data_IF_243826708591
#
_entry.id   IF_243826708591
#
_cell.length_a   1.000
_cell.length_b   1.000
_cell.length_c   1.000
_cell.angle_alpha   90.00
_cell.angle_beta   90.00
_cell.angle_gamma   90.00
#
_symmetry.space_group_name_H-M   'P 1'
#
loop_
_entity.id
_entity.type
_entity.pdbx_description
1 polymer ?
#
# COMPACT_ATOMS: atom_id res chain seq x y z
N UNK A 1 5.54 -9.11 -34.31
CA UNK A 1 5.64 -8.22 -33.79
C UNK A 1 4.64 -7.87 -32.30
N UNK A 2 5.25 -7.05 -31.42
CA UNK A 2 4.03 -7.65 -30.18
C UNK A 2 2.86 -6.05 -30.06
N UNK A 3 1.81 -6.79 -30.25
CA UNK A 3 1.22 -5.37 -30.01
C UNK A 3 1.95 -4.14 -29.15
N UNK A 4 1.85 -3.05 -30.03
CA UNK A 4 1.67 -1.87 -29.09
C UNK A 4 0.76 -1.49 -27.89
N UNK A 5 0.56 -1.49 -27.70
CA UNK A 5 -0.24 -0.98 -26.19
C UNK A 5 -0.18 0.47 -26.36
N UNK A 6 -1.56 0.82 -26.69
CA UNK A 6 -2.02 1.82 -27.14
C UNK A 6 -2.71 2.65 -25.72
N UNK A 7 -2.12 3.57 -24.89
CA UNK A 7 -2.66 3.89 -23.60
C UNK A 7 -4.17 4.70 -23.91
N UNK A 8 -5.37 4.22 -23.08
CA UNK A 8 -6.67 4.46 -23.67
C UNK A 8 -6.26 6.05 -23.00
N UNK A 9 -7.25 6.60 -23.62
CA UNK A 9 -7.32 8.11 -23.04
C UNK A 9 -8.36 8.31 -22.21
N UNK A 10 -8.83 8.98 -21.27
CA UNK A 10 -9.68 9.45 -20.44
C UNK A 10 -11.07 9.55 -21.23
N UNK A 11 -11.19 10.21 -22.29
CA UNK A 11 -12.26 10.46 -23.17
C UNK A 11 -12.63 9.08 -23.89
N UNK A 12 -11.46 8.30 -23.95
CA UNK A 12 -12.15 6.95 -24.54
C UNK A 12 -12.77 5.77 -23.34
N UNK A 13 -12.41 6.06 -22.07
CA UNK A 13 -13.15 5.45 -21.38
C UNK A 13 -14.50 5.85 -21.22
N UNK A 14 -14.58 6.89 -21.34
CA UNK A 14 -15.66 7.99 -21.03
C UNK A 14 -17.29 7.50 -21.81
N UNK A 15 -16.31 7.56 -23.25
CA UNK A 15 -16.87 6.76 -24.94
C UNK A 15 -17.74 5.41 -24.11
N UNK A 16 -16.90 4.44 -23.63
CA UNK A 16 -17.00 3.36 -23.51
C UNK A 16 -17.53 3.07 -22.07
N UNK A 17 -17.61 4.26 -21.22
CA UNK A 17 -18.97 3.84 -20.42
C UNK A 17 -19.85 4.32 -20.58
N UNK A 18 -20.10 5.35 -21.74
CA UNK A 18 -21.56 5.83 -21.83
C UNK A 18 -22.70 4.59 -22.97
N UNK A 19 -21.46 4.29 -23.65
CA UNK A 19 -22.05 3.49 -24.56
C UNK A 19 -22.40 1.88 -24.37
N UNK A 20 -21.41 1.33 -23.21
CA UNK A 20 -21.86 0.31 -22.46
C UNK A 20 -23.11 0.70 -21.10
N UNK A 21 -22.98 1.41 -20.94
CA UNK A 21 -23.95 2.16 -20.16
C UNK A 21 -25.36 2.00 -20.48
N UNK A 22 -25.70 3.21 -21.91
CA UNK A 22 -26.87 2.99 -22.52
C UNK A 22 -27.44 1.23 -23.18
N UNK A 23 -26.52 0.41 -23.22
CA UNK A 23 -26.84 -0.50 -23.67
C UNK A 23 -27.51 -1.43 -22.45
N UNK A 24 -26.84 -1.26 -21.19
CA UNK A 24 -26.77 -2.62 -20.13
C UNK A 24 -27.97 -1.61 -19.53
N UNK A 25 -28.28 -0.68 -19.11
CA UNK A 25 -29.12 0.63 -18.20
C UNK A 25 -29.75 1.32 -19.62
N UNK A 26 -31.13 1.01 -20.29
CA UNK A 26 -31.41 1.89 -21.07
C UNK A 26 -32.82 2.92 -20.43
N UNK A 27 -33.11 2.48 -19.11
CA UNK A 27 -33.79 3.25 -18.15
C UNK A 27 -32.51 3.40 -17.14
N UNK A 28 -31.90 4.97 -16.84
CA UNK A 28 -31.23 5.68 -15.67
C UNK A 28 -31.97 5.77 -14.28
N UNK A 29 -33.56 5.72 -14.27
CA UNK A 29 -34.20 5.58 -12.93
C UNK A 29 -34.03 4.66 -12.38
N UNK A 30 -33.70 3.12 -13.15
CA UNK A 30 -32.96 2.17 -12.50
C UNK A 30 -32.35 2.20 -11.25
N UNK A 31 -31.44 3.11 -11.78
CA UNK A 31 -30.16 3.12 -10.56
C UNK A 31 -30.22 4.14 -9.09
N UNK A 32 -30.07 3.23 -8.01
CA UNK A 32 -30.02 3.90 -6.86
C UNK A 32 -29.09 5.20 -6.96
N UNK A 33 -29.68 6.59 -6.36
CA UNK A 33 -28.69 7.60 -5.83
C UNK A 33 -27.46 7.66 -5.96
N UNK A 34 -27.14 6.67 -5.12
CA UNK A 34 -25.65 6.15 -4.09
C UNK A 34 -25.02 5.71 -5.31
N UNK A 35 -25.46 5.06 -6.37
CA UNK A 35 -24.61 4.14 -7.36
C UNK A 35 -24.11 5.20 -8.49
N UNK A 36 -25.10 5.96 -8.68
CA UNK A 36 -25.17 7.40 -9.46
C UNK A 36 -23.72 8.04 -8.97
N UNK A 37 -23.70 8.62 -7.65
CA UNK A 37 -22.52 9.23 -7.43
C UNK A 37 -21.31 8.63 -7.82
N UNK A 38 -21.55 7.00 -7.43
CA UNK A 38 -20.17 6.57 -7.66
C UNK A 38 -20.01 6.53 -9.34
N UNK A 39 -20.75 6.17 -10.16
CA UNK A 39 -20.58 6.98 -11.46
C UNK A 39 -19.68 7.71 -11.76
N UNK A 40 -20.60 8.79 -11.54
CA UNK A 40 -20.01 10.52 -11.27
C UNK A 40 -18.97 10.49 -11.07
N UNK A 41 -18.61 10.13 -9.72
CA UNK A 41 -16.84 10.17 -9.48
C UNK A 41 -15.82 9.29 -10.24
N UNK A 42 -16.17 7.91 -10.33
CA UNK A 42 -15.24 6.94 -11.70
C UNK A 42 -15.86 8.23 -12.96
N UNK A 43 -16.43 8.62 -13.29
CA UNK A 43 -16.62 9.23 -14.66
C UNK A 43 -15.27 10.62 -14.98
N UNK A 44 -15.55 11.38 -13.42
CA UNK A 44 -14.72 12.23 -13.09
C UNK A 44 -12.90 12.06 -13.13
N UNK A 45 -12.59 10.44 -12.40
CA UNK A 45 -11.63 9.99 -12.29
C UNK A 45 -10.84 9.53 -13.57
N UNK A 46 -9.48 10.72 -13.76
CA UNK A 46 -9.04 10.53 -14.68
C UNK A 46 -7.80 10.11 -14.29
N UNK A 47 -7.41 8.91 -14.64
CA UNK A 47 -6.21 7.79 -14.68
C UNK A 47 -5.32 7.58 -15.91
N UNK A 48 -5.07 8.20 -16.52
CA UNK A 48 -4.70 7.94 -17.83
C UNK A 48 -3.43 8.10 -17.83
N UNK A 49 -2.84 9.09 -17.22
CA UNK A 49 -1.90 9.83 -16.90
C UNK A 49 -0.96 8.26 -15.90
N UNK A 50 -1.62 7.48 -15.62
CA UNK A 50 -1.13 6.40 -14.73
C UNK A 50 -0.29 4.84 -15.29
N UNK A 51 -1.04 5.19 -16.39
CA UNK A 51 -0.40 4.38 -17.74
C UNK A 51 0.58 3.96 -17.64
N UNK A 52 2.22 5.01 -17.69
CA UNK A 52 3.50 5.02 -18.03
C UNK A 52 3.75 4.74 -16.67
N UNK A 53 3.29 4.59 -15.41
CA UNK A 53 3.71 4.49 -14.11
C UNK A 53 3.65 3.08 -14.03
N UNK A 54 2.26 2.44 -14.37
CA UNK A 54 2.04 0.96 -14.34
C UNK A 54 2.73 0.22 -15.50
N UNK A 55 2.66 0.53 -16.53
CA UNK A 55 3.65 -0.26 -17.50
C UNK A 55 4.95 -0.53 -17.54
N UNK A 56 5.66 0.34 -17.00
CA UNK A 56 6.65 0.14 -16.20
C UNK A 56 6.95 -0.80 -15.80
N UNK A 57 6.25 -1.43 -14.78
CA UNK A 57 6.47 -3.05 -14.58
C UNK A 57 6.09 -4.27 -14.84
N UNK A 58 5.71 -3.43 -16.14
CA UNK A 58 5.44 -5.54 -16.84
C UNK A 58 6.26 -5.31 -18.00
N UNK A 59 6.76 -6.91 -18.12
CA UNK A 59 7.24 -7.09 -19.42
C UNK A 59 6.97 -6.77 -20.81
N UNK A 60 8.29 -6.69 -21.30
CA UNK A 60 8.01 -6.37 -22.96
C UNK A 60 7.87 -7.79 -23.14
N UNK A 61 8.17 -8.72 -23.24
CA UNK A 61 7.93 -9.96 -23.73
C UNK A 61 6.47 -10.42 -22.86
N UNK A 62 6.15 -11.61 -24.15
CA UNK A 62 4.93 -12.02 -23.52
C UNK A 62 3.50 -12.03 -24.21
N UNK A 63 2.17 -12.23 -23.83
CA UNK A 63 1.11 -11.77 -23.90
C UNK A 63 0.80 -10.32 -23.20
N UNK A 64 -0.35 -10.02 -24.27
CA UNK A 64 -0.18 -8.48 -23.49
C UNK A 64 -1.01 -8.38 -22.43
N UNK A 65 -0.90 -7.24 -21.62
CA UNK A 65 -1.52 -7.68 -19.78
C UNK A 65 -3.15 -6.79 -20.15
N UNK A 66 -3.58 -7.17 -19.28
CA UNK A 66 -5.09 -6.73 -19.25
C UNK A 66 -4.86 -5.08 -19.42
N UNK A 67 -5.70 -4.54 -19.47
CA UNK A 67 -5.55 -3.07 -19.02
C UNK A 67 -5.08 -2.29 -17.85
N UNK A 68 -3.80 -1.97 -17.61
CA UNK A 68 -3.02 -1.79 -16.37
C UNK A 68 -4.61 -1.05 -15.25
N UNK A 69 -4.79 0.34 -16.09
CA UNK A 69 -5.56 1.40 -15.77
C UNK A 69 -7.15 0.66 -15.54
N UNK A 70 -7.56 0.28 -16.03
CA UNK A 70 -8.67 -0.57 -16.31
C UNK A 70 -9.27 -1.10 -14.70
N UNK A 71 -7.41 -2.37 -14.80
CA UNK A 71 -7.43 -3.22 -13.30
C UNK A 71 -7.30 -2.08 -11.87
N UNK A 72 -6.63 -0.90 -11.82
CA UNK A 72 -6.56 -0.11 -11.15
C UNK A 72 -7.69 0.64 -10.76
N UNK A 73 -8.49 0.82 -11.59
CA UNK A 73 -10.04 1.32 -11.35
C UNK A 73 -10.86 0.29 -10.50
N UNK A 74 -10.78 -0.29 -11.04
CA UNK A 74 -11.65 -1.77 -10.74
C UNK A 74 -11.25 -2.02 -8.96
N UNK A 75 -10.19 -1.89 -9.42
CA UNK A 75 -9.55 -2.39 -7.44
C UNK A 75 -10.17 -0.80 -6.67
N UNK A 76 -9.99 0.46 -7.09
CA UNK A 76 -10.29 1.64 -6.33
C UNK A 76 -11.70 1.55 -6.39
N UNK A 77 -12.71 0.72 -7.46
CA UNK A 77 -13.82 1.08 -6.94
C UNK A 77 -14.56 -0.61 -6.03
N UNK A 78 -13.59 -1.59 -5.97
CA UNK A 78 -13.73 -2.26 -5.08
C UNK A 78 -13.89 -1.64 -3.47
N UNK A 79 -12.44 -1.00 -3.54
CA UNK A 79 -12.28 -0.25 -2.29
C UNK A 79 -13.32 0.74 -2.01
N UNK A 80 -13.85 1.26 -3.02
CA UNK A 80 -15.44 2.54 -2.96
C UNK A 80 -16.46 1.83 -2.18
N UNK A 81 -16.83 0.22 -2.53
CA UNK A 81 -17.73 -0.56 -2.12
C UNK A 81 -17.10 -1.17 -0.99
N UNK A 82 -15.93 -1.11 -0.64
CA UNK A 82 -15.96 -1.96 0.59
C UNK A 82 -15.93 -3.18 0.72
N UNK A 83 -15.36 -3.62 -0.35
CA UNK A 83 -15.17 -5.29 -0.75
C UNK A 83 -13.89 -5.30 -0.74
N UNK A 84 -13.32 -6.09 0.44
CA UNK A 84 -11.55 -6.38 0.76
C UNK A 84 -11.28 -7.86 0.09
N UNK A 85 -12.43 -8.72 -0.55
CA UNK A 85 -12.05 -10.02 -0.54
C UNK A 85 -11.88 -9.65 -2.26
N UNK A 86 -10.54 -10.18 -2.75
CA UNK A 86 -10.61 -10.21 -4.15
C UNK A 86 -11.56 -11.47 -5.07
N UNK A 87 -11.88 -12.09 -4.31
CA UNK A 87 -12.04 -13.65 -4.90
C UNK A 87 -14.17 -13.06 -4.56
N UNK A 88 -14.43 -12.03 -3.72
CA UNK A 88 -16.21 -11.57 -3.81
C UNK A 88 -15.80 -10.19 -4.80
N UNK A 89 -15.05 -9.85 -4.84
CA UNK A 89 -14.69 -8.91 -6.21
C UNK A 89 -15.13 -9.25 -7.60
N UNK A 90 -14.46 -10.33 -8.24
CA UNK A 90 -14.34 -10.95 -9.12
C UNK A 90 -15.69 -11.44 -9.21
N UNK A 91 -16.14 -12.10 -8.33
CA UNK A 91 -17.68 -12.98 -8.32
C UNK A 91 -18.66 -11.38 -8.80
N UNK A 92 -18.83 -10.47 -7.81
CA UNK A 92 -19.54 -9.64 -8.25
C UNK A 92 -19.74 -8.78 -9.29
N UNK A 93 -17.91 -8.04 -9.99
CA UNK A 93 -17.62 -8.32 -11.44
C UNK A 93 -18.81 -9.01 -12.33
N UNK A 94 -18.79 -10.06 -12.22
CA UNK A 94 -19.11 -11.29 -13.05
C UNK A 94 -20.91 -11.05 -12.93
N UNK A 95 -21.37 -10.73 -11.66
CA UNK A 95 -23.18 -11.03 -11.35
C UNK A 95 -23.34 -9.32 -11.89
N UNK A 96 -22.60 -7.96 -11.43
CA UNK A 96 -22.84 -7.21 -11.80
C UNK A 96 -22.49 -6.30 -12.79
N UNK A 97 -23.26 -6.02 -14.16
CA UNK A 97 -22.33 -5.93 -14.92
C UNK A 97 -22.15 -4.09 -15.04
N UNK A 98 -22.92 -3.34 -14.03
CA UNK A 98 -22.37 -2.08 -13.99
C UNK A 98 -20.74 -1.99 -12.99
N UNK A 99 -20.73 -2.77 -12.28
CA UNK A 99 -19.20 -2.96 -12.31
C UNK A 99 -18.12 -3.04 -12.81
N UNK A 100 -18.41 -4.11 -13.58
CA UNK A 100 -17.59 -4.34 -14.70
C UNK A 100 -17.09 -3.05 -15.75
N UNK A 101 -18.26 -2.11 -16.31
CA UNK A 101 -18.80 -0.70 -16.76
C UNK A 101 -17.68 -0.11 -16.47
N UNK A 102 -17.95 0.13 -14.89
CA UNK A 102 -17.46 1.11 -14.11
C UNK A 102 -15.69 1.30 -14.01
N UNK A 103 -15.60 -0.05 -14.24
CA UNK A 103 -13.79 -0.56 -14.13
C UNK A 103 -13.58 0.01 -15.43
N UNK A 104 -13.76 -0.23 -16.85
CA UNK A 104 -13.26 -0.21 -17.73
C UNK A 104 -13.38 -1.46 -18.89
N UNK A 105 -14.29 -2.55 -18.01
CA UNK A 105 -14.59 -3.85 -19.04
C UNK A 105 -15.75 -4.04 -19.39
N UNK A 106 -15.92 -5.00 -20.84
CA UNK A 106 -16.85 -5.37 -20.76
C UNK A 106 -17.86 -6.53 -20.02
N UNK A 107 -18.75 -6.64 -19.78
CA UNK A 107 -19.65 -6.73 -19.14
C UNK A 107 -19.18 -8.63 -19.32
N UNK A 108 -19.14 -8.97 -20.51
CA UNK A 108 -18.57 -10.75 -21.15
C UNK A 108 -16.86 -10.69 -21.23
N UNK A 109 -16.42 -9.86 -20.51
CA UNK A 109 -14.82 -10.16 -20.36
C UNK A 109 -14.27 -9.90 -19.28
N UNK A 110 -14.45 -10.35 -18.42
CA UNK A 110 -14.02 -9.95 -16.77
C UNK A 110 -12.68 -10.41 -16.20
N UNK A 111 -12.04 -10.20 -15.69
CA UNK A 111 -11.02 -10.34 -15.14
C UNK A 111 -11.39 -11.53 -14.12
N UNK A 112 -10.15 -12.28 -14.16
CA UNK A 112 -10.09 -13.62 -13.43
C UNK A 112 -9.41 -13.35 -11.82
N UNK A 113 -9.77 -13.60 -11.11
CA UNK A 113 -8.65 -13.78 -9.67
C UNK A 113 -7.19 -14.07 -10.05
N UNK A 114 -6.91 -14.90 -10.57
CA UNK A 114 -5.14 -14.73 -10.85
C UNK A 114 -4.90 -13.58 -11.77
N UNK A 115 -5.13 -12.63 -12.66
CA UNK A 115 -5.16 -11.42 -13.02
C UNK A 115 -5.16 -10.49 -12.24
N UNK A 116 -6.01 -10.28 -11.03
CA UNK A 116 -5.82 -9.40 -10.24
C UNK A 116 -4.72 -9.53 -9.30
N UNK A 117 -4.30 -10.94 -8.72
CA UNK A 117 -3.18 -11.43 -8.36
C UNK A 117 -1.72 -10.98 -9.15
N UNK A 118 -1.57 -11.10 -10.09
CA UNK A 118 -0.56 -11.10 -11.17
C UNK A 118 -0.42 -8.93 -11.35
N UNK A 119 -1.82 -8.41 -11.12
CA UNK A 119 -2.00 -7.11 -11.20
C UNK A 119 -0.98 -6.86 -9.62
N UNK A 120 -1.43 -7.18 -8.30
CA UNK A 120 -0.79 -6.53 -6.97
C UNK A 120 0.69 -7.13 -7.30
N UNK A 121 0.57 -8.35 -7.75
CA UNK A 121 2.72 -8.93 -8.08
C UNK A 121 3.18 -7.68 -8.44
N UNK A 122 3.07 -6.79 -9.73
CA UNK A 122 3.26 -5.65 -10.61
C UNK A 122 3.15 -4.45 -9.80
N UNK A 123 2.28 -3.81 -8.92
CA UNK A 123 2.10 -3.07 -8.25
C UNK A 123 3.28 -3.01 -7.39
N UNK A 124 3.45 -4.45 -6.06
CA UNK A 124 4.13 -4.54 -5.57
C UNK A 124 5.88 -5.07 -6.08
N UNK A 125 6.09 -4.54 -6.95
CA UNK A 125 7.19 -4.77 -7.88
C UNK A 125 8.87 -4.29 -7.39
N UNK A 126 9.09 -5.23 -6.12
CA UNK A 126 10.37 -5.10 -5.36
C UNK A 126 10.91 -6.25 -5.73
N UNK A 127 12.42 -6.18 -5.47
CA UNK A 127 13.20 -7.53 -4.97
C UNK A 127 12.99 -7.20 -3.49
N UNK A 128 13.21 -6.45 -3.04
CA UNK A 128 13.23 -6.08 -1.59
C UNK A 128 11.45 -7.16 -0.48
N UNK A 129 12.39 -7.99 0.14
CA UNK A 129 11.03 -8.66 0.79
C UNK A 129 10.54 -7.90 1.99
N UNK A 130 11.38 -7.05 2.02
CA UNK A 130 10.79 -5.93 3.70
C UNK A 130 10.53 -4.38 3.61
N UNK A 131 9.51 -4.14 4.19
CA UNK A 131 9.36 -2.55 3.84
C UNK A 131 10.58 -1.76 4.63
N UNK A 132 11.33 -1.86 5.13
CA UNK A 132 11.81 -1.45 6.50
C UNK A 132 13.58 -2.21 6.24
N UNK A 133 14.44 -1.40 6.94
CA UNK A 133 15.57 -2.09 6.97
C UNK A 133 15.40 -2.51 8.53
N UNK A 134 15.72 -3.62 8.67
CA UNK A 134 15.57 -4.63 9.89
C UNK A 134 17.51 -4.34 11.15
N UNK A 135 16.66 -3.52 12.04
CA UNK A 135 18.18 -3.05 12.96
C UNK A 135 17.98 -4.65 13.64
N UNK A 136 18.95 -5.32 13.95
CA UNK A 136 19.17 -6.46 15.03
C UNK A 136 19.03 -5.80 16.31
N UNK A 137 18.30 -5.77 17.11
CA UNK A 137 18.57 -5.67 18.06
C UNK A 137 19.60 -6.24 19.41
N UNK A 138 20.52 -5.80 19.62
CA UNK A 138 21.70 -6.67 20.33
C UNK A 138 21.00 -7.04 21.44
N UNK A 139 21.03 -8.05 22.01
CA UNK A 139 20.14 -8.71 23.36
C UNK A 139 21.19 -7.92 24.26
N UNK A 140 20.88 -7.16 25.43
CA UNK A 140 21.74 -6.70 26.16
C UNK A 140 22.26 -7.68 27.17
N UNK A 141 23.54 -7.62 27.67
CA UNK A 141 23.80 -9.03 28.31
C UNK A 141 23.99 -8.03 29.77
N UNK A 142 23.27 -9.24 30.36
CA UNK A 142 22.47 -8.90 31.88
C UNK A 142 23.89 -8.38 32.43
N UNK A 143 24.91 -7.48 33.35
CA UNK A 143 26.22 -7.14 33.86
C UNK A 143 26.47 -8.20 34.74
N UNK A 144 27.54 -8.99 34.66
CA UNK A 144 27.93 -9.99 35.36
C UNK A 144 27.66 -9.49 36.98
N UNK A 145 27.37 -9.63 38.03
CA UNK A 145 26.99 -9.69 39.48
C UNK A 145 25.82 -8.74 39.94
N UNK A 146 24.89 -8.55 38.62
CA UNK A 146 23.60 -7.78 39.33
C UNK A 146 22.78 -8.66 39.95
N UNK A 147 21.91 -8.46 41.19
CA UNK A 147 21.07 -8.77 41.52
C UNK A 147 19.88 -8.81 40.72
N UNK A 148 18.76 -9.77 40.86
CA UNK A 148 17.30 -9.43 40.20
C UNK A 148 16.87 -8.65 40.65
N UNK A 149 16.03 -7.83 40.44
CA UNK A 149 15.63 -6.16 40.45
C UNK A 149 16.22 -5.06 40.80
N UNK A 150 17.96 -5.09 40.54
CA UNK A 150 18.63 -3.77 40.51
C UNK A 150 18.51 -3.42 38.97
N UNK A 151 18.43 -2.05 39.48
CA UNK A 151 17.97 -0.96 37.93
C UNK A 151 19.10 -1.10 37.53
N UNK A 152 18.88 -1.56 35.83
CA UNK A 152 20.06 -1.39 34.85
C UNK A 152 20.30 0.11 34.37
N UNK A 153 22.15 0.53 34.46
CA UNK A 153 22.36 1.48 34.13
C UNK A 153 21.57 2.15 32.96
N UNK A 154 21.04 3.48 33.12
CA UNK A 154 20.30 3.75 31.74
C UNK A 154 21.93 3.66 30.29
N UNK A 155 20.81 3.75 29.27
CA UNK A 155 21.64 2.62 28.21
C UNK A 155 21.91 4.46 27.88
N UNK A 156 23.15 4.95 27.62
CA UNK A 156 23.35 5.98 26.85
C UNK A 156 23.01 6.51 25.35
N UNK A 157 22.39 5.88 24.71
CA UNK A 157 21.65 5.87 23.59
C UNK A 157 20.23 5.32 23.72
N UNK A 158 19.42 6.41 23.03
CA UNK A 158 18.15 5.54 22.64
C UNK A 158 17.57 5.20 21.37
N UNK A 159 17.02 4.70 21.02
CA UNK A 159 16.47 4.01 19.54
C UNK A 159 16.76 4.60 18.84
N UNK A 160 16.25 6.08 18.64
CA UNK A 160 16.98 7.02 17.59
C UNK A 160 17.75 7.53 17.66
N UNK A 161 18.62 7.72 18.76
CA UNK A 161 19.99 7.82 18.39
C UNK A 161 20.73 6.22 17.96
N UNK A 162 20.51 5.52 17.90
CA UNK A 162 20.78 4.61 17.63
C UNK A 162 20.62 4.29 15.91
N UNK A 163 19.46 4.74 15.46
CA UNK A 163 19.04 4.76 14.07
C UNK A 163 19.32 5.66 13.41
N UNK A 164 19.97 6.96 13.96
CA UNK A 164 20.37 8.52 13.08
C UNK A 164 22.58 7.68 13.31
N UNK A 165 22.86 6.68 13.72
CA UNK A 165 24.29 6.24 13.86
C UNK A 165 24.48 5.39 12.95
N UNK A 166 23.23 4.38 12.86
CA UNK A 166 22.93 3.71 11.75
C UNK A 166 22.62 4.32 10.38
N UNK A 167 22.09 5.05 9.94
CA UNK A 167 22.36 6.03 8.91
C UNK A 167 23.74 6.81 8.24
N UNK A 168 23.97 7.10 9.50
CA UNK A 168 25.31 8.15 9.57
C UNK A 168 26.70 6.87 8.51
N UNK A 169 26.37 5.71 9.08
CA UNK A 169 27.39 4.94 8.65
C UNK A 169 27.22 4.18 7.31
N UNK A 170 25.66 4.10 6.91
CA UNK A 170 25.37 3.39 5.84
C UNK A 170 24.87 4.21 4.85
N UNK A 171 24.93 4.40 3.91
CA UNK A 171 24.16 5.09 2.64
C UNK A 171 22.40 4.30 2.93
N UNK A 172 21.49 5.49 2.49
CA UNK A 172 20.68 5.28 2.67
C UNK A 172 19.91 4.60 1.36
N UNK A 173 18.85 3.84 1.49
CA UNK A 173 18.48 2.95 0.49
C UNK A 173 18.15 3.57 -0.89
N UNK A 174 18.06 3.40 -1.92
CA UNK A 174 16.80 4.46 -2.81
C UNK A 174 16.06 3.51 -2.88
N UNK A 175 14.95 4.59 -2.35
CA UNK A 175 13.53 4.79 -2.42
C UNK A 175 13.16 4.12 -3.67
N UNK A 176 13.44 4.34 -4.93
CA UNK A 176 13.03 3.44 -5.53
C UNK A 176 13.11 1.85 -6.00
N UNK A 177 13.78 1.41 -4.81
CA UNK A 177 13.84 0.02 -4.93
C UNK A 177 12.60 -0.27 -3.49
N UNK A 178 12.19 0.33 -3.09
CA UNK A 178 11.18 0.19 -1.85
C UNK A 178 9.81 -0.43 -2.80
N UNK A 179 9.24 -1.44 -2.15
CA UNK A 179 8.38 -2.18 -2.52
C UNK A 179 6.77 -1.14 -2.27
N UNK A 180 7.23 -0.17 -2.04
CA UNK A 180 5.89 0.75 -1.74
C UNK A 180 6.50 2.16 -2.48
N UNK A 181 7.48 2.02 -3.73
CA UNK A 181 7.97 3.01 -4.78
C UNK A 181 6.94 3.08 -5.53
N UNK A 182 6.19 2.34 -6.64
CA UNK A 182 5.18 2.31 -7.35
C UNK A 182 4.13 2.55 -6.93
N UNK A 183 3.41 2.58 -5.86
CA UNK A 183 2.55 3.50 -5.03
C UNK A 183 2.55 4.48 -4.81
N UNK A 184 3.69 5.04 -3.94
CA UNK A 184 4.10 6.14 -3.80
C UNK A 184 4.14 7.41 -4.78
N UNK A 185 4.58 6.75 -6.09
CA UNK A 185 4.59 7.43 -7.25
C UNK A 185 3.22 7.80 -8.19
N UNK A 186 2.27 6.61 -8.36
CA UNK A 186 0.60 6.48 -8.39
C UNK A 186 0.01 7.64 -7.17
N UNK A 187 0.72 7.63 -6.30
CA UNK A 187 -0.49 8.48 -5.23
C UNK A 187 0.26 10.11 -5.37
N UNK A 188 1.40 10.04 -5.61
CA UNK A 188 1.95 11.37 -5.93
C UNK A 188 1.62 12.21 -6.91
N UNK A 189 0.93 11.55 -8.13
CA UNK A 189 0.63 11.94 -9.36
C UNK A 189 -0.85 11.90 -9.44
N UNK A 190 -1.81 10.97 -8.62
CA UNK A 190 -3.30 11.19 -8.64
C UNK A 190 -3.48 11.93 -7.44
N UNK A 191 -2.67 12.22 -6.83
CA UNK A 191 -3.67 12.85 -5.48
C UNK A 191 -1.90 14.19 -5.05
N UNK A 192 -1.23 14.15 -4.68
CA UNK A 192 -0.55 15.51 -4.39
C UNK A 192 -0.17 16.00 -5.28
N UNK A 193 0.18 16.01 -6.69
CA UNK A 193 0.51 16.84 -7.73
C UNK A 193 -1.08 17.46 -7.92
N UNK A 194 -2.03 16.50 -8.02
CA UNK A 194 -3.66 17.56 -7.99
C UNK A 194 -3.59 18.59 -7.31
N UNK A 195 -3.49 18.45 -5.61
CA UNK A 195 -3.75 18.80 -4.89
C UNK A 195 -3.17 20.45 -4.61
N UNK A 196 -1.61 20.33 -5.03
CA UNK A 196 -0.78 21.03 -5.59
C UNK A 196 -1.32 22.58 -6.68
N UNK A 197 -1.80 21.58 -7.88
CA UNK A 197 -2.04 22.70 -8.99
C UNK A 197 -2.89 23.26 -8.76
N UNK A 198 -4.06 22.85 -8.30
CA UNK A 198 -5.93 23.66 -7.41
C UNK A 198 -5.35 23.91 -6.67
N UNK A 199 -3.90 24.60 -6.10
CA UNK A 199 -3.67 25.50 -5.02
C UNK A 199 -4.37 24.58 -3.16
N UNK A 200 -4.46 23.87 -3.20
CA UNK A 200 -5.11 22.82 -1.89
C UNK A 200 -3.88 23.01 -1.00
N UNK A 201 -2.83 22.57 -1.53
CA UNK A 201 -1.29 22.40 -0.88
C UNK A 201 -0.67 23.32 -1.36
N UNK A 202 -0.41 24.36 -0.60
CA UNK A 202 1.04 25.19 -0.69
C UNK A 202 2.65 24.58 -0.46
N UNK A 203 3.42 24.34 -1.29
CA UNK A 203 4.85 23.52 -1.16
C UNK A 203 5.98 24.15 0.06
N UNK A 204 5.86 25.46 -0.61
CA UNK A 204 6.87 26.59 -0.39
C UNK A 204 6.55 27.49 1.11
N UNK A 205 5.52 26.91 2.26
CA UNK A 205 4.98 26.79 3.22
C UNK A 205 4.06 26.47 3.98
N UNK A 206 4.52 24.87 3.63
CA UNK A 206 3.60 23.91 4.03
C UNK A 206 3.74 23.68 5.43
N UNK A 207 2.79 23.24 6.45
CA UNK A 207 3.15 23.10 7.44
C UNK A 207 2.24 21.79 7.55
N UNK A 208 3.08 20.42 8.61
CA UNK A 208 3.13 18.84 8.88
C UNK A 208 2.80 18.36 9.96
N UNK A 209 1.91 17.63 10.12
CA UNK A 209 1.48 16.61 11.35
C UNK A 209 1.50 15.61 11.06
N UNK A 210 1.35 14.66 11.45
CA UNK A 210 1.59 13.04 11.58
C UNK A 210 1.47 12.44 12.48
N UNK A 211 0.93 11.42 12.17
CA UNK A 211 0.49 10.82 13.82
C UNK A 211 0.30 9.05 12.83
N UNK A 212 0.20 7.75 13.80
CA UNK A 212 0.09 6.49 13.47
C UNK A 212 -0.96 5.77 13.56
N UNK A 213 -1.58 5.48 12.81
CA UNK A 213 -3.09 4.56 12.84
C UNK A 213 -2.66 3.02 12.82
N UNK A 214 -2.84 2.60 13.31
CA UNK A 214 -2.62 0.68 13.70
C UNK A 214 -3.74 -0.04 12.61
N UNK A 215 -3.29 -0.35 11.44
CA UNK A 215 -3.35 -1.42 10.28
C UNK A 215 -3.62 -2.58 11.04
N UNK A 216 -4.73 -3.48 11.33
CA UNK A 216 -4.70 -4.64 11.80
C UNK A 216 -5.12 -5.39 10.53
N UNK A 217 -3.80 -7.04 11.03
CA UNK A 217 -4.64 -7.93 9.52
C UNK A 217 -4.84 -9.25 10.03
N UNK A 218 -5.68 -10.50 9.48
CA UNK A 218 -5.86 -11.59 10.04
C UNK A 218 -4.70 -11.92 9.67
N UNK A 219 -3.20 -11.96 10.30
CA UNK A 219 -2.09 -12.68 9.90
C UNK A 219 -1.99 -12.98 11.23
N UNK A 220 -1.71 -14.22 11.56
CA UNK A 220 -1.61 -15.05 12.67
C UNK A 220 -0.22 -15.22 12.75
N UNK A 221 0.32 -14.85 14.14
CA UNK A 221 1.76 -14.70 14.17
C UNK A 221 2.43 -15.98 15.06
N UNK A 222 1.32 -17.24 14.79
CA UNK A 222 1.86 -18.81 14.79
C UNK A 222 3.26 -18.50 14.05
N UNK A 223 3.69 -18.77 14.25
CA UNK A 223 4.99 -19.28 13.06
C UNK A 223 4.74 -20.79 12.92
N UNK A 224 4.65 -21.45 11.30
CA UNK A 224 5.34 -22.43 10.98
C UNK A 224 6.46 -22.63 11.26
N UNK A 225 7.38 -23.59 11.83
CA UNK A 225 8.47 -23.90 11.54
C UNK A 225 9.07 -24.51 9.88
N UNK A 226 9.90 -23.70 9.39
CA UNK A 226 9.93 -24.04 8.26
C UNK A 226 11.10 -25.65 8.06
N UNK A 227 11.89 -24.98 9.71
CA UNK A 227 13.06 -26.02 9.12
C UNK A 227 13.24 -27.10 10.34
N UNK A 228 13.70 -27.72 10.22
CA UNK A 228 14.45 -29.01 11.03
C UNK A 228 15.13 -28.41 12.55
N UNK A 229 15.96 -26.88 12.34
CA UNK A 229 16.54 -26.67 13.13
C UNK A 229 16.39 -27.17 14.45
N UNK A 230 15.82 -26.62 15.24
CA UNK A 230 15.32 -27.31 16.52
C UNK A 230 15.10 -28.89 16.86
N UNK A 231 15.01 -29.57 15.64
CA UNK A 231 15.15 -30.85 16.35
C UNK A 231 16.82 -31.53 16.12
N UNK A 232 17.70 -30.58 15.39
CA UNK A 232 19.12 -30.55 15.40
C UNK A 232 19.71 -29.61 16.51
N UNK A 233 18.85 -29.13 17.44
CA UNK A 233 19.52 -28.89 18.79
C UNK A 233 19.85 -27.09 18.27
N UNK A 234 19.64 -26.62 17.26
CA UNK A 234 20.05 -25.07 17.34
C UNK A 234 18.67 -24.26 17.52
N UNK A 235 18.85 -23.95 18.55
CA UNK A 235 17.83 -22.78 19.25
C UNK A 235 17.43 -21.71 18.49
N UNK A 236 18.45 -20.92 17.33
CA UNK A 236 18.33 -19.63 16.74
C UNK A 236 18.58 -19.71 15.61
N UNK A 237 17.93 -20.49 14.68
CA UNK A 237 18.35 -20.37 13.06
C UNK A 237 17.90 -19.02 12.54
N UNK A 238 18.67 -18.95 11.57
CA UNK A 238 18.42 -17.98 10.56
C UNK A 238 17.27 -18.45 9.30
N UNK A 239 16.65 -19.48 9.54
CA UNK A 239 16.27 -20.26 8.09
C UNK A 239 15.24 -19.17 8.10
N UNK A 240 14.08 -18.94 6.48
CA UNK A 240 13.65 -18.14 5.80
C UNK A 240 11.54 -19.03 6.64
N UNK A 241 11.39 -18.31 7.51
CA UNK A 241 9.74 -18.27 7.88
C UNK A 241 8.95 -17.82 7.04
N UNK A 242 8.17 -18.92 7.17
CA UNK A 242 6.71 -18.53 5.85
C UNK A 242 5.91 -18.12 6.56
N UNK A 243 5.89 -16.37 6.51
CA UNK A 243 4.37 -15.88 6.88
C UNK A 243 3.54 -15.48 5.29
N UNK A 244 2.61 -15.48 5.35
CA UNK A 244 1.96 -14.76 4.50
C UNK A 244 1.70 -13.24 4.19
N UNK A 245 2.76 -12.73 5.40
CA UNK A 245 2.61 -11.09 5.41
C UNK A 245 4.08 -11.39 6.30
N UNK A 246 5.28 -11.00 5.77
CA UNK A 246 6.67 -11.21 6.20
C UNK A 246 7.25 -9.77 7.02
N UNK A 247 6.58 -8.61 7.02
CA UNK A 247 6.69 -7.65 7.89
C UNK A 247 5.37 -7.46 8.66
N UNK A 248 4.79 -8.36 9.17
CA UNK A 248 2.93 -7.90 10.05
C UNK A 248 4.20 -8.59 11.43
N UNK A 249 3.49 -7.55 12.13
CA UNK A 249 4.31 -7.65 13.62
C UNK A 249 3.24 -7.22 14.78
N UNK A 250 3.46 -7.33 15.72
CA UNK A 250 2.71 -7.24 17.17
C UNK A 250 3.24 -5.72 17.49
N UNK A 251 2.26 -4.77 17.38
CA UNK A 251 2.29 -3.81 17.85
C UNK A 251 0.98 -3.65 19.22
N UNK A 252 1.55 -2.14 19.70
CA UNK A 252 0.32 -1.52 20.79
C UNK A 252 -0.63 -0.49 19.86
N UNK A 253 -1.88 -0.91 20.20
CA UNK A 253 -3.06 0.68 19.92
C UNK A 253 -3.19 0.98 21.44
N UNK A 254 -2.75 2.09 21.71
CA UNK A 254 -2.97 2.84 22.62
C UNK A 254 -4.61 3.46 22.80
N UNK A 255 -5.10 3.72 21.63
CA UNK A 255 -6.75 4.14 21.48
C UNK A 255 -7.64 3.06 21.81
N UNK A 256 -7.20 1.78 21.82
CA UNK A 256 -7.79 0.69 22.26
C UNK A 256 -7.43 0.06 23.21
N UNK A 257 -6.39 0.48 23.82
CA UNK A 257 -5.43 -0.30 25.00
C UNK A 257 -5.28 -1.66 24.48
N UNK A 258 -4.82 -2.28 23.83
CA UNK A 258 -4.77 -3.80 23.55
C UNK A 258 -3.37 -3.86 22.13
N UNK A 259 -2.91 -4.50 22.37
CA UNK A 259 -2.05 -5.24 21.40
C UNK A 259 -2.60 -5.83 19.86
N UNK A 260 -2.04 -5.70 18.75
CA UNK A 260 -2.56 -6.00 17.62
C UNK A 260 -1.26 -7.04 16.52
N UNK A 261 -2.11 -7.07 15.88
CA UNK A 261 -0.78 -7.82 14.69
C UNK A 261 -1.43 -7.13 13.19
N UNK A 262 -0.17 -6.60 12.94
CA UNK A 262 -0.06 -5.40 11.32
C UNK A 262 0.83 -4.74 11.61
N UNK A 263 0.26 -3.52 10.78
CA UNK A 263 1.08 -2.29 10.24
C UNK A 263 0.55 -1.38 10.86
N UNK A 264 1.91 -0.23 11.50
CA UNK A 264 1.04 1.06 11.30
C UNK A 264 1.34 1.92 9.90
N UNK A 265 0.18 2.50 9.63
CA UNK A 265 0.25 3.63 8.64
C UNK A 265 0.17 4.58 9.06
N UNK A 266 2.13 5.38 8.84
CA UNK A 266 2.04 6.81 9.76
C UNK A 266 1.58 7.67 8.31
N UNK A 267 0.67 8.99 8.75
CA UNK A 267 0.01 9.68 7.77
C UNK A 267 0.65 11.44 7.76
N UNK A 268 1.46 11.84 7.03
CA UNK A 268 1.83 12.82 7.23
C UNK A 268 0.60 13.73 6.29
N UNK A 269 -0.22 14.73 6.90
CA UNK A 269 -1.11 15.89 6.75
C UNK A 269 -0.84 17.29 6.54
N UNK A 270 -1.13 18.03 5.86
CA UNK A 270 -0.96 19.32 5.75
C UNK A 270 -2.19 20.18 6.28
N UNK A 271 -1.64 20.39 7.72
CA UNK A 271 -2.06 21.20 8.90
C UNK A 271 -2.70 22.30 8.34
N UNK A 272 -2.13 23.09 7.63
CA UNK A 272 -2.42 24.46 7.31
C UNK A 272 -3.33 24.60 5.57
N UNK A 273 -4.14 23.64 5.39
CA UNK A 273 -4.98 22.93 4.49
C UNK A 273 -6.03 22.71 5.12
N UNK A 274 -7.22 23.53 4.17
CA UNK A 274 -8.52 23.28 4.70
C UNK A 274 -9.15 21.94 5.06
N UNK A 275 -8.85 21.02 4.75
CA UNK A 275 -9.39 19.69 5.03
C UNK A 275 -8.18 18.74 5.33
N UNK A 276 -7.18 19.41 5.81
CA UNK A 276 -6.36 18.65 6.72
C UNK A 276 -5.39 17.33 5.50
N UNK A 277 -5.30 17.91 4.31
CA UNK A 277 -4.89 16.95 3.14
C UNK A 277 -4.11 15.81 3.49
N UNK A 278 -3.45 14.99 3.19
CA UNK A 278 -2.64 13.80 3.63
C UNK A 278 -1.75 14.08 2.41
N UNK A 279 0.05 14.38 2.69
CA UNK A 279 0.90 14.24 2.04
C UNK A 279 1.47 13.20 1.87
N UNK A 280 1.96 12.35 2.60
CA UNK A 280 2.56 11.13 2.34
C UNK A 280 2.60 10.29 3.15
N UNK A 281 2.15 9.15 2.84
CA UNK A 281 1.97 7.80 3.56
C UNK A 281 2.94 6.99 4.13
N UNK A 282 3.06 6.61 4.97
CA UNK A 282 4.45 5.21 5.33
C UNK A 282 3.37 4.57 6.17
N UNK A 283 3.83 3.14 5.34
CA UNK A 283 3.31 2.23 5.80
C UNK A 283 4.53 1.20 6.81
N UNK A 284 4.77 0.77 8.01
CA UNK A 284 5.69 0.34 8.82
C UNK A 284 5.29 -0.82 9.62
N UNK A 285 5.77 -1.70 10.18
CA UNK A 285 5.81 -2.44 10.89
C UNK A 285 4.74 -1.96 12.52
N UNK A 286 3.99 -2.66 12.90
CA UNK A 286 3.44 -2.65 13.86
C UNK A 286 4.38 -2.16 15.05
N UNK A 287 5.78 -3.11 14.95
CA UNK A 287 6.15 -2.63 16.74
C UNK A 287 7.45 -1.88 15.64
N UNK A 288 6.96 -0.87 15.04
CA UNK A 288 7.44 0.32 14.80
C UNK A 288 7.21 1.77 15.82
N UNK A 289 8.02 2.23 16.55
CA UNK A 289 7.71 3.31 16.84
C UNK A 289 7.49 4.86 15.66
N UNK A 290 6.55 5.99 16.06
CA UNK A 290 6.44 6.56 15.76
C UNK A 290 7.45 7.90 14.83
N UNK A 291 8.14 8.07 16.01
CA UNK A 291 9.43 8.82 15.80
C UNK A 291 9.72 8.23 14.55
N UNK A 292 10.24 7.16 15.01
CA UNK A 292 11.58 6.08 14.12
C UNK A 292 10.86 6.11 12.34
N UNK A 293 9.30 6.18 12.29
CA UNK A 293 8.83 6.91 11.24
C UNK A 293 8.80 7.93 11.02
N UNK A 294 9.03 9.20 11.57
CA UNK A 294 9.20 10.11 11.46
C UNK A 294 10.70 10.00 11.14
N UNK A 295 11.56 10.16 11.88
CA UNK A 295 12.88 10.08 11.18
C UNK A 295 13.45 9.39 9.86
N UNK A 296 12.74 8.33 9.53
CA UNK A 296 12.85 7.78 8.18
C UNK A 296 12.84 8.56 6.98
N UNK A 297 11.29 9.69 7.49
CA UNK A 297 11.02 10.46 6.33
C UNK A 297 11.76 11.35 6.17
N UNK A 298 12.22 12.33 6.99
CA UNK A 298 13.28 13.42 7.03
C UNK A 298 14.70 13.15 6.83
N UNK A 299 15.26 12.34 7.44
CA UNK A 299 16.67 11.84 6.62
C UNK A 299 16.55 11.65 5.33
N UNK A 300 17.50 12.69 4.60
CA UNK A 300 18.37 12.33 3.00
C UNK A 300 19.01 10.69 3.47
#
# INVERSE_FOLDING_TARGET
MLPVYSPESHSLYQDFLISNFLLYYPDPFSISRQTWKIIVQFWHLDLSQTTSILLGSYSKFGSAPRDPVSMLRSYLLSIKLKITSITDWVSRLKECPLYAIISGFSPDDVPGIGTFCDFFRHIWNSEQKHLSVQLRHKKKKTPKGKKHGEKTPNIKSTSAARFLDFYKKHPLPDPSLSPLSLIFRLYKQQFLDVSVSHGLIQPSAISLAGDGSPIRTSARLRYKKVCSCSENGISHCNCKRLFSQPDCNIGWDSSRDCYFSGYHLYMFVASDSANDLPVFPILERASRHDMLSFLHTFLP
#
